data_IF_121971016246
#
_entry.id   IF_121971016246
#
_cell.length_a   1.000
_cell.length_b   1.000
_cell.length_c   1.000
_cell.angle_alpha   90.00
_cell.angle_beta   90.00
_cell.angle_gamma   90.00
#
_symmetry.space_group_name_H-M   'P 1'
#
loop_
_entity.id
_entity.type
_entity.pdbx_description
1 polymer ?
#
# COMPACT_ATOMS: atom_id res chain seq x y z
N UNK A 1 -2.04 -26.25 4.31
CA UNK A 1 -1.29 -26.88 3.85
C UNK A 1 0.10 -26.49 5.04
N UNK A 2 1.24 -27.05 4.55
CA UNK A 2 2.29 -26.81 5.68
C UNK A 2 3.29 -25.76 4.57
N UNK A 3 4.29 -24.61 5.37
CA UNK A 3 4.97 -24.27 5.28
C UNK A 3 6.02 -24.31 4.94
N UNK A 4 7.23 -23.96 4.07
CA UNK A 4 8.75 -25.36 4.13
C UNK A 4 9.57 -23.84 4.71
N UNK A 5 10.38 -24.73 5.40
CA UNK A 5 11.67 -23.59 6.21
C UNK A 5 11.89 -22.43 5.11
N UNK A 6 12.25 -22.70 4.01
CA UNK A 6 12.75 -21.41 3.23
C UNK A 6 11.13 -20.27 2.99
N UNK A 7 10.14 -20.62 3.02
CA UNK A 7 9.14 -19.59 3.28
C UNK A 7 9.23 -18.81 4.69
N UNK A 8 9.22 -19.63 5.43
CA UNK A 8 9.90 -19.28 7.00
C UNK A 8 10.87 -18.29 7.09
N UNK A 9 11.83 -18.36 6.74
CA UNK A 9 12.78 -17.42 6.51
C UNK A 9 12.87 -16.27 5.83
N UNK A 10 11.86 -16.53 4.49
CA UNK A 10 11.42 -15.04 3.53
C UNK A 10 10.53 -14.48 4.52
N UNK A 11 9.83 -15.10 5.39
CA UNK A 11 8.70 -14.50 6.06
C UNK A 11 9.44 -13.25 7.43
N UNK A 12 10.15 -13.97 7.99
CA UNK A 12 11.11 -13.62 8.81
C UNK A 12 11.97 -12.39 8.18
N UNK A 13 12.50 -12.46 7.51
CA UNK A 13 13.39 -11.57 6.99
C UNK A 13 12.31 -10.31 6.23
N UNK A 14 11.06 -10.01 5.60
CA UNK A 14 10.27 -9.41 5.26
C UNK A 14 9.69 -8.81 6.60
N UNK A 15 9.33 -9.09 7.69
CA UNK A 15 8.84 -8.95 8.55
C UNK A 15 9.88 -7.73 9.33
N UNK A 16 11.23 -8.50 9.52
CA UNK A 16 12.43 -7.66 9.65
C UNK A 16 12.84 -6.08 8.96
N UNK A 17 12.53 -6.10 7.60
CA UNK A 17 12.89 -4.88 6.61
C UNK A 17 11.57 -4.16 7.31
N UNK A 18 10.19 -4.53 6.84
CA UNK A 18 8.93 -3.65 7.32
C UNK A 18 8.71 -3.36 8.56
N UNK A 19 9.31 -4.18 9.38
CA UNK A 19 9.00 -3.58 11.15
C UNK A 19 9.94 -3.02 11.64
N UNK A 20 10.51 -1.72 11.18
CA UNK A 20 11.48 -1.51 12.36
C UNK A 20 10.70 -0.20 12.41
N UNK A 21 9.17 0.20 12.22
CA UNK A 21 8.96 1.10 12.78
C UNK A 21 7.38 0.93 13.68
N UNK A 22 7.22 -0.65 14.18
CA UNK A 22 6.71 -0.78 15.75
C UNK A 22 7.41 -0.05 16.73
N UNK A 23 7.20 1.28 16.81
CA UNK A 23 7.49 2.12 17.93
C UNK A 23 5.80 2.12 18.83
N UNK A 24 6.17 0.39 19.52
CA UNK A 24 4.95 0.50 20.27
C UNK A 24 5.84 -0.38 21.51
N UNK A 25 5.60 0.68 22.73
CA UNK A 25 6.68 0.42 23.68
C UNK A 25 5.80 -0.44 24.45
N UNK A 26 6.56 -1.99 24.07
CA UNK A 26 6.22 -2.87 25.47
C UNK A 26 8.02 -3.56 26.07
N UNK A 27 8.41 -2.79 27.17
CA UNK A 27 9.25 -3.44 27.87
C UNK A 27 10.03 -5.00 27.81
N UNK A 28 11.28 -5.21 27.98
CA UNK A 28 11.14 -6.97 28.02
C UNK A 28 12.37 -7.85 27.59
N UNK A 29 13.33 -7.19 27.93
CA UNK A 29 14.71 -8.28 28.18
C UNK A 29 15.74 -8.31 26.76
N UNK A 30 16.52 -7.95 27.13
CA UNK A 30 17.88 -8.55 26.94
C UNK A 30 18.37 -9.83 25.99
N UNK A 31 19.25 -9.31 24.88
CA UNK A 31 20.01 -9.83 23.96
C UNK A 31 20.79 -9.44 23.35
N UNK A 32 22.39 -9.70 23.19
CA UNK A 32 23.53 -8.93 22.95
C UNK A 32 23.46 -8.67 21.30
N UNK A 33 24.07 -7.38 21.28
CA UNK A 33 25.05 -7.56 20.00
C UNK A 33 24.48 -7.56 18.54
N UNK A 34 23.38 -7.06 18.49
CA UNK A 34 22.94 -6.26 17.06
C UNK A 34 22.99 -4.79 16.79
N UNK A 35 23.75 -4.42 16.36
CA UNK A 35 23.52 -2.55 16.05
C UNK A 35 22.45 -2.49 15.12
N UNK A 36 20.97 -2.18 16.16
CA UNK A 36 20.05 -1.86 15.27
C UNK A 36 20.19 -0.76 14.32
N UNK A 37 20.75 -0.70 12.55
CA UNK A 37 20.96 0.17 11.91
C UNK A 37 19.31 0.75 12.25
N UNK A 38 19.05 1.91 12.47
CA UNK A 38 17.65 2.16 12.03
C UNK A 38 17.22 2.66 10.87
N UNK A 39 16.53 0.87 10.78
CA UNK A 39 16.01 0.83 9.16
C UNK A 39 15.10 2.11 9.42
N UNK A 40 14.90 2.74 8.32
CA UNK A 40 13.80 3.30 8.00
C UNK A 40 12.36 3.23 7.75
N UNK A 41 11.51 3.34 8.08
CA UNK A 41 10.34 2.82 7.98
C UNK A 41 10.06 2.80 6.36
N UNK A 42 9.66 1.88 5.06
CA UNK A 42 9.81 1.73 4.21
C UNK A 42 8.15 1.87 3.60
N UNK A 43 8.36 2.90 3.40
CA UNK A 43 7.08 3.53 2.75
C UNK A 43 6.98 3.43 1.45
N UNK A 44 5.92 2.60 0.94
CA UNK A 44 5.70 2.23 -0.82
C UNK A 44 4.77 3.31 -0.70
N UNK A 45 5.13 4.30 -2.39
CA UNK A 45 4.32 5.03 -2.59
C UNK A 45 3.78 4.74 -4.40
N UNK A 46 2.78 4.84 -3.88
CA UNK A 46 1.97 4.20 -5.41
C UNK A 46 0.40 5.25 -5.90
N UNK A 47 0.75 5.18 -7.12
CA UNK A 47 -0.65 5.99 -7.90
C UNK A 47 -1.37 5.28 -8.57
N UNK A 48 -2.99 5.71 -7.66
CA UNK A 48 -4.32 4.61 -7.66
C UNK A 48 -4.99 5.99 -8.57
N UNK A 49 -6.28 5.69 -9.93
CA UNK A 49 -6.88 6.25 -10.13
C UNK A 49 -8.02 5.64 -9.87
N UNK A 50 -9.16 5.96 -8.92
CA UNK A 50 -10.16 5.46 -8.55
C UNK A 50 -11.41 6.20 -8.98
N UNK A 51 -12.58 5.58 -9.59
CA UNK A 51 -13.70 6.04 -10.16
C UNK A 51 -14.27 6.51 -8.84
N UNK A 52 -15.15 7.65 -8.90
CA UNK A 52 -15.10 8.58 -7.48
C UNK A 52 -16.43 7.80 -6.88
N UNK A 53 -17.54 6.78 -7.74
CA UNK A 53 -18.66 6.26 -7.70
C UNK A 53 -17.94 4.89 -6.85
N UNK A 54 -16.74 4.07 -7.30
CA UNK A 54 -16.51 2.87 -6.68
C UNK A 54 -15.81 3.16 -5.71
N UNK A 55 -15.34 4.80 -5.68
CA UNK A 55 -14.41 5.39 -4.41
C UNK A 55 -15.73 5.62 -2.95
N UNK A 56 -16.76 5.87 -3.15
CA UNK A 56 -17.65 6.33 -2.57
C UNK A 56 -18.75 4.84 -2.18
N UNK A 57 -18.27 3.45 -2.69
CA UNK A 57 -19.19 2.26 -2.29
C UNK A 57 -20.09 2.29 -3.43
N UNK A 58 -20.45 2.79 -3.65
CA UNK A 58 -21.69 3.12 -5.03
C UNK A 58 -21.53 2.14 -5.65
N UNK A 59 -20.63 2.03 -6.82
CA UNK A 59 -20.39 0.56 -7.85
C UNK A 59 -18.59 -0.08 -7.48
N UNK A 60 -18.96 -1.07 -8.41
CA UNK A 60 -17.71 -1.68 -8.33
C UNK A 60 -16.97 -1.85 -9.47
N UNK A 61 -16.49 -0.87 -10.16
CA UNK A 61 -15.63 -0.63 -11.14
C UNK A 61 -14.27 -0.73 -10.81
N UNK A 62 -13.34 -1.12 -11.36
CA UNK A 62 -12.13 -1.50 -10.97
C UNK A 62 -11.33 -0.30 -10.94
N UNK A 63 -10.57 0.16 -10.20
CA UNK A 63 -9.60 1.36 -10.19
C UNK A 63 -8.39 0.83 -11.25
N UNK A 64 -7.75 1.77 -11.30
CA UNK A 64 -6.13 2.02 -12.01
C UNK A 64 -4.79 1.87 -11.16
N UNK A 65 -3.96 0.85 -10.89
CA UNK A 65 -2.62 1.08 -9.97
C UNK A 65 -1.75 1.17 -11.58
N UNK A 66 -1.22 2.28 -11.37
CA UNK A 66 0.46 2.43 -12.26
C UNK A 66 1.04 1.38 -12.16
N UNK A 67 2.25 1.17 -13.25
CA UNK A 67 2.32 0.23 -13.67
C UNK A 67 2.23 -1.43 -13.23
N UNK A 68 1.12 -1.43 -12.42
CA UNK A 68 -0.08 -2.63 -12.42
C UNK A 68 -0.89 -3.21 -13.05
N UNK A 69 -1.83 -2.12 -13.34
CA UNK A 69 -3.10 -2.22 -14.45
C UNK A 69 -4.26 -2.14 -13.29
N UNK A 70 -5.04 -3.00 -13.43
CA UNK A 70 -6.52 -2.34 -12.95
C UNK A 70 -6.84 -3.81 -11.37
N UNK A 71 -7.17 -3.16 -10.34
CA UNK A 71 -7.33 -3.38 -9.48
C UNK A 71 -8.64 -3.46 -8.68
N UNK A 72 -9.44 -4.83 -7.98
CA UNK A 72 -10.64 -4.25 -7.22
C UNK A 72 -10.88 -2.65 -6.24
N UNK A 73 -12.08 -2.48 -6.67
CA UNK A 73 -12.84 -1.28 -5.75
C UNK A 73 -12.19 -1.41 -4.48
N UNK A 74 -12.32 -2.52 -3.63
CA UNK A 74 -12.11 -2.74 -2.25
C UNK A 74 -10.65 -2.19 -2.04
N UNK A 75 -9.84 -3.42 -2.77
CA UNK A 75 -8.46 -2.89 -2.66
C UNK A 75 -8.10 -1.37 -2.65
N UNK A 76 -8.75 -0.81 -3.57
CA UNK A 76 -8.57 0.69 -4.04
C UNK A 76 -8.66 1.39 -3.01
N UNK A 77 -9.98 1.17 -2.49
CA UNK A 77 -10.58 1.82 -0.70
C UNK A 77 -9.30 1.54 0.21
N UNK A 78 -9.25 0.71 0.27
CA UNK A 78 -8.07 0.15 1.86
C UNK A 78 -7.09 1.25 1.39
N UNK A 79 -6.19 1.30 0.30
CA UNK A 79 -5.24 1.99 -0.47
C UNK A 79 -5.15 3.45 0.11
N UNK A 80 -6.61 3.63 -0.41
CA UNK A 80 -6.81 4.96 0.16
C UNK A 80 -7.62 5.68 1.76
N UNK A 81 -7.66 4.80 2.33
CA UNK A 81 -8.43 4.80 3.82
C UNK A 81 -6.74 4.70 4.56
N UNK A 82 -5.77 4.01 4.44
CA UNK A 82 -4.72 3.43 5.12
C UNK A 82 -3.53 4.44 4.81
N UNK A 83 -3.15 5.13 3.26
CA UNK A 83 -2.38 5.78 3.05
C UNK A 83 -2.29 7.02 2.24
N UNK A 84 -3.80 7.25 1.90
CA UNK A 84 -4.07 8.59 1.37
C UNK A 84 -4.19 9.74 2.30
N UNK A 85 -3.40 11.10 1.98
CA UNK A 85 -3.64 12.33 2.61
C UNK A 85 -4.24 13.30 1.76
N UNK A 86 -4.11 13.21 0.47
CA UNK A 86 -4.87 13.69 0.13
C UNK A 86 -5.33 13.27 -1.56
N UNK A 87 -6.52 14.14 -2.32
CA UNK A 87 -6.65 13.31 -3.64
C UNK A 87 -6.09 14.66 -4.69
N UNK A 88 -6.10 14.11 -6.11
CA UNK A 88 -6.55 14.75 -7.16
C UNK A 88 -7.27 14.87 -8.26
N UNK A 89 -8.11 15.31 -8.26
CA UNK A 89 -8.80 14.92 -9.39
C UNK A 89 -8.72 15.04 -10.51
N UNK A 90 -9.01 14.38 -11.38
CA UNK A 90 -8.66 13.95 -12.64
C UNK A 90 -9.74 13.77 -13.58
N UNK A 91 -9.81 14.46 -14.53
CA UNK A 91 -10.68 14.68 -15.58
C UNK A 91 -10.48 13.22 -16.82
N UNK A 92 -11.08 12.57 -17.38
CA UNK A 92 -10.73 11.31 -18.20
C UNK A 92 -11.52 11.88 -19.46
N UNK A 93 -11.58 11.41 -20.47
CA UNK A 93 -12.29 10.87 -22.20
C UNK A 93 -12.98 9.80 -21.50
N UNK A 94 -14.45 10.00 -21.49
CA UNK A 94 -15.29 8.99 -20.98
C UNK A 94 -14.85 7.49 -22.41
N UNK A 95 -14.26 7.89 -23.55
CA UNK A 95 -14.23 6.65 -24.54
C UNK A 95 -13.16 5.77 -24.24
N UNK A 96 -12.38 6.33 -23.34
CA UNK A 96 -10.57 5.36 -23.40
C UNK A 96 -10.23 5.79 -22.51
N UNK A 97 -10.78 6.39 -21.38
CA UNK A 97 -10.48 6.41 -20.33
C UNK A 97 -9.05 7.65 -19.84
N UNK A 98 -8.76 8.14 -21.05
CA UNK A 98 -7.15 9.18 -21.11
C UNK A 98 -7.12 10.21 -20.38
N UNK A 99 -6.35 10.80 -19.23
CA UNK A 99 -6.39 11.46 -18.43
C UNK A 99 -5.90 12.83 -19.24
N UNK A 100 -7.38 14.08 -19.24
CA UNK A 100 -7.52 15.38 -19.94
C UNK A 100 -6.92 16.20 -19.20
N UNK A 101 -6.79 16.16 -18.09
CA UNK A 101 -6.35 17.31 -16.96
C UNK A 101 -6.47 16.42 -15.97
N UNK A 102 -4.96 17.27 -14.68
CA UNK A 102 -5.23 17.13 -13.44
C UNK A 102 -5.33 18.56 -12.60
N UNK A 103 -6.17 18.29 -12.01
CA UNK A 103 -6.44 19.55 -10.83
C UNK A 103 -5.62 19.56 -10.06
N UNK A 104 -4.94 20.85 -9.89
CA UNK A 104 -3.81 21.23 -9.02
C UNK A 104 -4.44 20.98 -7.38
#
# INVERSE_FOLDING_TARGET
>A
EHRNLSQLRADNFSSALLGSSTSTGSGGGGGAGTEARPTLPIRPQVLVTVPVFALLGLTEEPAMLDGHGPIPASMARRLVADGADSFHRVLVDPRDGAPLEIGR
#
